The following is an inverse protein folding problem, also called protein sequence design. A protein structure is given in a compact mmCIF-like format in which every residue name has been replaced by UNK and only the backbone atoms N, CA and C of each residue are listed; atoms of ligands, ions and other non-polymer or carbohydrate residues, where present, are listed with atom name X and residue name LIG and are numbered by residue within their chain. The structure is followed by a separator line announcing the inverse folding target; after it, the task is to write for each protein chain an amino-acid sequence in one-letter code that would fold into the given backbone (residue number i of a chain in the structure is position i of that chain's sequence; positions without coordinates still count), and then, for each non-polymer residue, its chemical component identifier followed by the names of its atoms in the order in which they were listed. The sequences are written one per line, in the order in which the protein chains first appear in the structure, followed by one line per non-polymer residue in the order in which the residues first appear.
data_IF_107146361154
#
_entry.id   IF_107146361154
#
_cell.length_a   1.000
_cell.length_b   1.000
_cell.length_c   1.000
_cell.angle_alpha   90.00
_cell.angle_beta   90.00
_cell.angle_gamma   90.00
#
_symmetry.space_group_name_H-M   'P 1'
#
loop_
_entity.id
_entity.type
_entity.pdbx_description
1 polymer ?
#
# COMPACT_ATOMS: atom_id res chain seq x y z
N UNK A 1 -20.47 -6.85 18.12
CA UNK A 1 -18.66 -6.99 17.64
C UNK A 1 -18.78 -6.96 16.13
N UNK A 2 -17.65 -6.29 15.84
CA UNK A 2 -17.15 -5.53 14.14
C UNK A 2 -16.73 -7.29 14.10
N UNK A 3 -17.34 -7.48 12.69
CA UNK A 3 -17.12 -8.93 11.88
C UNK A 3 -16.96 -8.72 10.28
N UNK A 4 -16.08 -9.59 9.66
CA UNK A 4 -16.22 -10.08 8.84
C UNK A 4 -16.78 -10.88 7.79
N UNK A 5 -17.02 -10.77 6.42
CA UNK A 5 -17.53 -12.39 5.85
C UNK A 5 -16.90 -12.49 4.78
N UNK A 6 -16.33 -13.46 5.36
CA UNK A 6 -15.60 -14.77 4.06
C UNK A 6 -16.04 -14.49 2.66
N UNK A 7 -15.41 -14.13 1.55
CA UNK A 7 -15.76 -13.48 0.32
C UNK A 7 -16.05 -14.96 -0.09
N UNK A 8 -15.58 -16.44 0.24
CA UNK A 8 -15.36 -17.61 -0.39
C UNK A 8 -16.60 -18.36 0.23
N UNK A 9 -16.93 -18.69 1.57
CA UNK A 9 -17.68 -18.97 2.15
C UNK A 9 -18.39 -18.91 2.57
N UNK A 10 -18.43 -17.29 2.90
CA UNK A 10 -19.85 -16.75 3.58
C UNK A 10 -19.98 -16.47 5.30
N UNK A 11 -18.47 -17.25 5.48
CA UNK A 11 -18.37 -17.31 7.18
C UNK A 11 -18.59 -16.63 7.70
N UNK A 12 -19.17 -15.64 8.90
CA UNK A 12 -18.84 -14.66 9.62
C UNK A 12 -17.89 -14.48 10.78
N UNK A 13 -16.99 -13.92 10.60
CA UNK A 13 -15.53 -14.20 11.20
C UNK A 13 -15.34 -12.87 11.96
N UNK A 14 -15.35 -12.94 13.27
CA UNK A 14 -14.38 -12.26 14.31
C UNK A 14 -13.84 -11.35 13.36
N UNK A 15 -13.53 -9.69 13.88
CA UNK A 15 -12.77 -9.19 13.42
C UNK A 15 -11.45 -8.90 13.59
N UNK A 16 -11.20 -9.64 14.60
CA UNK A 16 -9.45 -9.97 15.20
C UNK A 16 -8.75 -10.90 14.57
N UNK A 17 -9.98 -11.80 13.87
CA UNK A 17 -9.13 -13.05 12.95
C UNK A 17 -8.71 -13.21 11.48
N UNK A 18 -7.40 -12.85 11.28
CA UNK A 18 -6.32 -13.15 9.87
C UNK A 18 -7.04 -13.48 9.00
N UNK A 19 -7.57 -14.75 8.99
CA UNK A 19 -8.32 -15.34 8.37
C UNK A 19 -9.58 -16.30 8.80
N UNK A 20 -10.52 -16.70 7.53
CA UNK A 20 -11.49 -17.31 7.75
C UNK A 20 -11.33 -18.83 8.44
N UNK A 21 -12.05 -19.01 9.75
CA UNK A 21 -11.97 -19.54 10.66
C UNK A 21 -12.37 -21.36 10.36
N UNK A 22 -13.17 -21.16 8.96
CA UNK A 22 -13.20 -22.11 7.74
C UNK A 22 -12.51 -22.78 6.86
N UNK A 23 -12.61 -21.89 6.52
CA UNK A 23 -11.66 -22.39 4.83
C UNK A 23 -10.22 -21.48 5.21
N UNK A 24 -10.27 -20.67 5.93
CA UNK A 24 -8.67 -20.29 5.94
C UNK A 24 -8.27 -18.75 5.16
N UNK A 25 -9.42 -18.79 4.22
CA UNK A 25 -9.17 -17.32 3.38
C UNK A 25 -8.66 -16.51 3.93
N UNK A 26 -7.65 -15.56 3.54
CA UNK A 26 -7.14 -14.52 4.19
C UNK A 26 -7.94 -13.02 4.34
N UNK A 27 -8.35 -12.71 4.82
CA UNK A 27 -9.27 -10.68 5.56
C UNK A 27 -7.90 -10.02 4.84
N UNK A 28 -7.65 -9.90 3.72
CA UNK A 28 -7.31 -9.07 3.02
C UNK A 28 -7.69 -8.40 2.22
N UNK A 29 -7.65 -6.89 2.52
CA UNK A 29 -8.66 -6.71 0.60
C UNK A 29 -8.00 -7.05 -0.28
N UNK A 30 -8.90 -7.05 -1.35
CA UNK A 30 -7.95 -7.40 -3.03
C UNK A 30 -7.68 -5.81 -3.98
N UNK A 31 -8.09 -4.45 -3.14
CA UNK A 31 -7.89 -3.27 -3.92
C UNK A 31 -6.71 -2.66 -2.89
N UNK A 32 -5.71 -1.79 -2.82
CA UNK A 32 -4.94 -1.09 -2.43
C UNK A 32 -5.46 0.38 -4.02
N UNK A 33 -6.05 1.36 -2.76
CA UNK A 33 -5.84 3.10 -3.31
C UNK A 33 -4.66 3.63 -3.15
N UNK A 34 -4.03 4.10 -4.00
CA UNK A 34 -3.38 5.46 -3.36
C UNK A 34 -3.37 7.00 -4.05
N UNK A 35 -3.96 7.61 -2.98
CA UNK A 35 -4.16 9.13 -3.64
C UNK A 35 -3.21 9.75 -3.49
N UNK A 36 -3.23 10.40 -4.45
CA UNK A 36 -1.48 11.90 -4.27
C UNK A 36 -2.48 12.85 -4.06
N UNK A 37 -1.69 13.08 -2.49
CA UNK A 37 -2.10 14.56 -2.11
C UNK A 37 -1.83 16.09 -2.59
N UNK A 38 -0.85 15.99 -3.16
CA UNK A 38 -0.76 16.98 -4.17
C UNK A 38 -1.79 16.89 -5.32
N UNK A 39 -2.02 16.47 -5.92
CA UNK A 39 -2.50 15.97 -6.91
C UNK A 39 -4.20 15.72 -6.95
N UNK A 40 -4.86 14.82 -6.20
CA UNK A 40 -6.08 14.14 -5.88
C UNK A 40 -6.11 13.23 -7.03
N UNK A 41 -5.31 12.54 -7.53
CA UNK A 41 -5.60 11.87 -8.28
C UNK A 41 -4.86 10.77 -7.90
N UNK A 42 -5.81 9.58 -8.13
CA UNK A 42 -6.01 8.13 -7.55
C UNK A 42 -5.51 6.88 -8.59
N UNK A 43 -4.58 5.87 -7.89
CA UNK A 43 -4.08 4.48 -8.99
C UNK A 43 -4.85 3.38 -7.77
N UNK A 44 -5.39 2.43 -8.48
CA UNK A 44 -5.70 1.35 -8.30
C UNK A 44 -5.17 0.06 -8.53
N UNK A 45 -5.01 -0.61 -7.20
CA UNK A 45 -3.78 -2.20 -7.63
C UNK A 45 -4.56 -3.37 -7.02
N UNK A 46 -4.16 -4.50 -7.51
CA UNK A 46 -4.90 -5.74 -7.30
C UNK A 46 -3.48 -6.64 -7.00
N UNK A 47 -2.48 -6.72 -7.60
CA UNK A 47 -1.32 -6.98 -7.55
C UNK A 47 -0.27 -6.53 -7.04
N UNK A 48 0.81 -6.96 -6.95
CA UNK A 48 2.21 -6.46 -6.62
C UNK A 48 3.00 -5.35 -7.79
N UNK A 49 3.45 -4.55 -7.45
CA UNK A 49 3.91 -3.17 -8.19
C UNK A 49 4.88 -2.72 -7.47
N UNK A 50 5.88 -2.28 -8.69
CA UNK A 50 7.60 -1.47 -8.24
C UNK A 50 6.63 -0.28 -8.79
N UNK A 51 6.70 1.23 -7.84
CA UNK A 51 6.28 2.33 -8.54
C UNK A 51 7.67 3.15 -8.19
N UNK A 52 7.85 4.41 -9.67
CA UNK A 52 9.00 4.74 -9.86
C UNK A 52 8.44 6.60 -10.36
N UNK A 53 9.31 7.09 -10.89
CA UNK A 53 9.38 8.39 -11.68
C UNK A 53 8.24 7.76 -12.48
N UNK A 54 8.34 7.44 -13.35
CA UNK A 54 7.33 7.17 -14.50
C UNK A 54 5.78 6.87 -13.69
N UNK A 55 5.31 6.28 -13.30
CA UNK A 55 4.31 5.78 -12.36
C UNK A 55 3.70 7.14 -11.87
N UNK A 56 4.70 7.84 -10.89
CA UNK A 56 4.09 9.09 -10.06
C UNK A 56 3.96 10.49 -11.07
N UNK A 57 4.90 10.40 -12.38
CA UNK A 57 4.39 11.27 -13.22
C UNK A 57 3.27 11.18 -14.05
N UNK A 58 2.87 9.59 -14.64
CA UNK A 58 1.48 9.18 -15.37
C UNK A 58 0.20 9.48 -14.58
N UNK A 59 0.60 8.76 -13.31
CA UNK A 59 -0.33 8.38 -12.88
C UNK A 59 -1.12 9.65 -11.91
N UNK A 60 0.27 10.11 -11.03
CA UNK A 60 -0.17 10.99 -10.19
C UNK A 60 -0.06 12.36 -10.49
N UNK A 61 0.70 12.42 -11.80
CA UNK A 61 0.77 13.88 -11.81
C UNK A 61 1.70 15.07 -11.50
N UNK A 62 2.32 13.95 -10.80
CA UNK A 62 3.07 15.14 -9.04
C UNK A 62 4.01 15.42 -9.67
N UNK A 63 4.21 16.42 -9.29
CA UNK A 63 5.45 17.42 -10.25
C UNK A 63 7.12 17.20 -9.53
N UNK A 64 6.71 16.17 -8.05
CA UNK A 64 8.06 15.99 -7.43
C UNK A 64 8.33 14.52 -7.82
N UNK A 65 7.67 14.40 -8.76
CA UNK A 65 8.19 12.72 -9.63
C UNK A 65 9.75 12.77 -10.13
N UNK A 66 10.19 13.99 -10.57
CA UNK A 66 11.14 14.54 -10.49
C UNK A 66 12.80 13.97 -9.57
N UNK A 67 12.04 13.78 -8.42
CA UNK A 67 13.06 13.39 -7.25
C UNK A 67 12.81 12.11 -6.92
N UNK A 68 11.91 11.07 -7.27
CA UNK A 68 11.93 9.45 -7.48
C UNK A 68 13.17 9.32 -7.94
N UNK A 69 13.34 8.10 -7.70
CA UNK A 69 13.98 7.04 -8.20
C UNK A 69 13.34 6.27 -9.68
N UNK A 70 13.87 5.49 -10.60
CA UNK A 70 13.12 5.40 -11.10
C UNK A 70 12.17 3.68 -10.70
N UNK A 71 12.97 2.86 -9.99
CA UNK A 71 12.12 2.33 -9.10
C UNK A 71 12.48 2.67 -7.66
N UNK A 72 11.33 3.26 -7.47
CA UNK A 72 11.91 4.09 -6.04
C UNK A 72 11.13 2.93 -4.47
N UNK A 73 9.59 2.07 -4.89
CA UNK A 73 9.58 1.27 -3.70
C UNK A 73 8.25 -0.08 -4.32
N UNK A 74 8.53 -0.71 -3.60
CA UNK A 74 7.38 -1.80 -4.51
C UNK A 74 6.21 -1.53 -3.28
N UNK A 75 4.84 -2.14 -3.35
CA UNK A 75 3.56 -2.12 -2.64
C UNK A 75 3.52 -3.85 -3.28
N UNK A 76 3.36 -4.71 -2.16
CA UNK A 76 3.93 -6.43 -2.52
C UNK A 76 2.62 -6.90 -1.15
N UNK A 77 2.07 -7.66 -1.70
CA UNK A 77 1.28 -8.47 -0.90
C UNK A 77 1.97 -9.74 0.24
N UNK A 78 2.10 -10.01 1.72
CA UNK A 78 2.33 -10.86 2.32
C UNK A 78 1.21 -11.67 2.89
N UNK A 79 1.37 -13.08 2.29
CA UNK A 79 -0.23 -13.90 2.14
C UNK A 79 0.36 -14.95 3.80
N UNK A 80 1.10 -14.26 4.62
CA UNK A 80 1.89 -15.16 5.85
C UNK A 80 1.72 -14.43 6.85
N UNK A 81 1.27 -12.85 6.57
CA UNK A 81 1.45 -11.78 7.28
C UNK A 81 -0.42 -11.66 7.39
N UNK A 82 -0.72 -11.80 6.14
CA UNK A 82 -1.93 -11.24 6.06
C UNK A 82 -1.97 -9.86 6.00
N UNK A 83 -1.53 -9.16 5.11
CA UNK A 83 -0.91 -7.51 5.13
C UNK A 83 -0.75 -7.25 3.44
N UNK A 84 -1.08 -5.86 3.11
CA UNK A 84 -0.12 -5.68 2.19
C UNK A 84 1.31 -4.66 2.50
N UNK A 85 2.15 -4.54 2.23
CA UNK A 85 3.73 -4.19 2.37
C UNK A 85 3.97 -3.20 1.53
N UNK A 86 4.56 -1.97 1.88
CA UNK A 86 5.29 -1.15 1.52
C UNK A 86 7.03 -1.36 1.71
N UNK A 87 7.78 -1.86 0.40
CA UNK A 87 9.20 -1.70 0.96
C UNK A 87 9.89 -0.80 0.17
N UNK A 88 11.26 -0.59 0.24
CA UNK A 88 11.92 0.61 -0.26
C UNK A 88 12.93 -0.44 -1.74
N UNK A 89 13.07 0.19 -3.03
CA UNK A 89 13.87 -0.42 -3.57
C UNK A 89 15.66 -0.04 -3.33
N UNK A 90 16.16 -0.87 -3.47
CA UNK A 90 17.60 -0.30 -3.41
C UNK A 90 18.34 0.66 -4.50
N UNK A 91 18.84 1.39 -3.67
CA UNK A 91 19.84 2.58 -4.51
C UNK A 91 19.27 3.59 -4.34
N UNK A 92 17.89 3.64 -3.65
CA UNK A 92 17.32 4.88 -4.07
C UNK A 92 18.02 6.64 -3.24
N UNK A 93 18.08 7.58 -4.09
CA UNK A 93 18.52 9.11 -2.93
C UNK A 93 17.36 9.71 -2.22
N UNK A 94 16.34 9.44 -2.61
CA UNK A 94 15.06 9.96 -1.46
C UNK A 94 14.67 8.74 -1.14
N UNK A 95 14.64 8.86 0.60
CA UNK A 95 14.06 7.56 1.69
C UNK A 95 12.79 7.51 1.22
N UNK A 96 12.15 6.50 0.93
CA UNK A 96 10.69 5.69 1.18
C UNK A 96 10.14 5.96 2.30
N UNK A 97 8.81 6.45 3.04
CA UNK A 97 8.49 7.00 4.41
C UNK A 97 7.26 6.50 3.90
N UNK A 98 7.02 6.21 5.44
CA UNK A 98 5.25 5.43 5.81
C UNK A 98 5.17 6.32 7.16
N UNK A 99 4.47 7.00 7.11
CA UNK A 99 3.83 8.00 8.65
C UNK A 99 4.92 8.52 9.08
N UNK A 100 5.93 9.00 8.27
CA UNK A 100 6.86 9.79 8.64
C UNK A 100 8.10 9.21 8.72
N UNK A 101 8.45 7.88 9.07
CA UNK A 101 9.36 7.21 9.17
C UNK A 101 9.70 6.54 8.01
N UNK A 102 11.34 6.36 7.86
CA UNK A 102 11.99 5.61 7.16
C UNK A 102 11.32 4.01 6.79
N UNK A 103 11.23 3.91 5.67
CA UNK A 103 10.62 2.12 6.12
C UNK A 103 11.96 1.17 5.86
N UNK A 104 12.40 0.06 6.50
CA UNK A 104 13.21 -0.67 6.46
C UNK A 104 13.07 -1.47 5.64
N UNK A 105 14.06 -2.37 5.27
CA UNK A 105 14.33 -3.17 3.87
C UNK A 105 13.27 -3.89 3.89
N UNK A 106 13.14 -4.76 5.02
CA UNK A 106 12.64 -5.55 4.86
C UNK A 106 10.64 -5.26 4.82
N UNK A 107 10.38 -4.02 5.05
CA UNK A 107 8.87 -3.40 4.63
C UNK A 107 8.26 -2.83 5.97
N UNK A 108 7.18 -2.45 5.81
CA UNK A 108 6.43 -2.24 6.59
C UNK A 108 4.54 -2.65 6.08
N UNK A 109 3.71 -2.79 7.20
CA UNK A 109 2.87 -3.00 6.51
C UNK A 109 1.78 -1.82 6.56
N UNK A 110 0.86 -2.02 5.34
CA UNK A 110 -0.03 -0.83 5.32
C UNK A 110 -0.89 -0.66 5.98
N UNK A 111 -1.91 0.55 6.17
CA UNK A 111 -3.37 0.43 6.86
C UNK A 111 -4.05 1.49 6.30
N UNK A 112 -4.96 1.55 6.41
CA UNK A 112 -5.94 2.42 6.26
C UNK A 112 -5.62 4.27 7.05
N UNK A 113 -5.22 4.66 5.81
CA UNK A 113 -5.52 5.94 6.10
C UNK A 113 -3.84 6.18 6.22
N UNK A 114 -3.14 5.73 6.25
CA UNK A 114 -1.34 5.56 5.85
C UNK A 114 -0.96 6.64 4.82
N UNK A 115 -0.03 6.94 4.99
CA UNK A 115 1.02 8.18 4.34
C UNK A 115 2.49 7.60 3.65
N UNK A 116 2.40 7.59 2.67
CA UNK A 116 3.57 6.87 1.83
C UNK A 116 4.22 8.41 1.42
N UNK A 117 5.38 8.63 1.86
CA UNK A 117 6.51 9.75 1.36
C UNK A 117 7.87 9.40 1.07
N UNK A 118 7.68 10.46 0.21
CA UNK A 118 9.66 10.46 -0.44
C UNK A 118 10.09 11.47 0.59
N UNK A 119 11.26 11.35 1.67
CA UNK A 119 12.00 12.11 2.06
C UNK A 119 12.57 13.39 1.35
N UNK A 120 12.13 14.49 2.16
CA UNK A 120 12.69 16.11 1.63
C UNK A 120 12.06 16.52 0.48
N UNK A 121 11.07 15.29 0.45
CA UNK A 121 10.17 16.09 -0.79
C UNK A 121 8.55 16.54 -0.44
N UNK A 122 7.65 17.03 -1.34
CA UNK A 122 6.22 17.27 -1.13
C UNK A 122 5.19 16.20 -1.43
N UNK A 123 5.85 14.72 -1.81
CA UNK A 123 5.05 13.50 -2.32
C UNK A 123 4.90 13.08 -1.70
N UNK A 124 3.31 12.57 -1.23
CA UNK A 124 3.10 11.94 -0.01
C UNK A 124 1.63 11.46 -0.80
N UNK A 125 1.35 9.69 -0.94
CA UNK A 125 0.45 8.91 -1.34
C UNK A 125 -0.61 9.09 -0.04
N UNK A 126 -1.71 8.85 0.29
CA UNK A 126 -2.35 8.63 0.79
C UNK A 126 -2.88 7.10 1.03
N UNK A 127 -2.84 6.00 1.68
CA UNK A 127 -3.15 4.56 1.49
C UNK A 127 -4.76 4.40 1.58
N UNK A 128 -5.33 3.97 0.85
CA UNK A 128 -6.96 3.17 1.43
C UNK A 128 -7.24 1.94 0.82
N UNK A 129 -8.30 1.02 1.20
CA UNK A 129 -8.64 -0.04 0.87
C UNK A 129 -10.03 -0.36 0.20
N UNK A 130 -10.26 -0.92 -0.56
CA UNK A 130 -11.41 -0.45 -1.47
C UNK A 130 -12.25 -2.23 -0.20
N UNK A 131 -13.63 -1.91 -0.01
CA UNK A 131 -14.31 -3.30 0.71
C UNK A 131 -13.98 -4.11 -0.15
N UNK A 132 -13.96 -5.62 0.32
CA UNK A 132 -14.07 -6.67 -0.71
C UNK A 132 -15.72 -7.12 -0.98
#
# INVERSE_FOLDING_TARGET
MATWICPEDGTENPAAEKRCLVCRHPNLPRVVVLTSLATGKEAEFTEAKKFGKAVFTHRFADDDAKYAADLQFEILRDDDRVAWLVRPCPGTPNKTCYDGFAVPAEGVELAEGGVISLGKTKMKLKVRFKKN
#
